data_IF_204137094402
#
_entry.id   IF_204137094402
#
_cell.length_a   1.000
_cell.length_b   1.000
_cell.length_c   1.000
_cell.angle_alpha   90.00
_cell.angle_beta   90.00
_cell.angle_gamma   90.00
#
_symmetry.space_group_name_H-M   'P 1'
#
loop_
_entity.id
_entity.type
_entity.pdbx_description
1 polymer ?
#
# COMPACT_ATOMS: atom_id res chain seq x y z
N UNK A 1 -6.29 11.62 8.45
CA UNK A 1 -5.00 12.19 7.74
C UNK A 1 -5.38 13.49 7.68
N UNK A 2 -5.73 13.44 6.39
CA UNK A 2 -5.86 15.14 6.17
C UNK A 2 -6.22 16.03 6.98
N UNK A 3 -7.30 15.61 7.69
CA UNK A 3 -8.02 16.28 8.83
C UNK A 3 -7.40 16.38 10.26
N UNK A 4 -5.67 15.95 10.81
CA UNK A 4 -5.21 15.34 11.52
C UNK A 4 -5.61 14.10 13.01
N UNK A 5 -6.67 13.36 12.58
CA UNK A 5 -7.36 12.79 13.09
C UNK A 5 -6.10 11.28 13.41
N UNK A 6 -5.63 11.06 12.40
CA UNK A 6 -4.62 10.00 11.88
C UNK A 6 -3.25 10.60 11.57
N UNK A 7 -2.52 10.07 12.09
CA UNK A 7 -0.83 9.97 11.71
C UNK A 7 -0.60 9.15 10.64
N UNK A 8 -0.75 8.45 10.03
CA UNK A 8 -0.73 7.65 8.95
C UNK A 8 -2.15 6.93 7.94
N UNK A 9 -2.37 6.76 6.97
CA UNK A 9 -3.61 5.73 6.68
C UNK A 9 -2.97 4.96 5.36
N UNK A 10 -3.63 3.25 5.29
CA UNK A 10 -3.10 2.37 4.47
C UNK A 10 -4.61 2.15 3.55
N UNK A 11 -4.31 2.16 2.48
CA UNK A 11 -5.48 1.61 1.76
C UNK A 11 -4.55 0.76 0.27
N UNK A 12 -5.34 0.55 -0.29
CA UNK A 12 -5.37 0.17 -1.96
C UNK A 12 -4.81 1.18 -3.21
N UNK A 13 -3.99 0.81 -4.27
CA UNK A 13 -3.90 2.03 -5.27
C UNK A 13 -3.89 1.27 -6.37
N UNK A 14 -5.53 0.41 -6.86
CA UNK A 14 -5.17 -0.04 -7.96
C UNK A 14 -5.13 0.83 -9.25
N UNK A 15 -5.92 2.19 -9.23
CA UNK A 15 -5.80 2.99 -10.29
C UNK A 15 -5.16 4.64 -9.73
N UNK A 16 -4.48 4.53 -8.33
CA UNK A 16 -4.29 5.62 -7.97
C UNK A 16 -5.24 6.56 -6.72
N UNK A 17 -5.75 5.63 -6.43
CA UNK A 17 -6.99 5.66 -5.67
C UNK A 17 -6.21 6.31 -3.86
N UNK A 18 -5.53 6.12 -3.86
CA UNK A 18 -4.15 7.03 -2.71
C UNK A 18 -3.59 7.86 -3.40
N UNK A 19 -3.04 8.22 -4.65
CA UNK A 19 -2.41 9.01 -5.14
C UNK A 19 -3.11 10.30 -5.21
N UNK A 20 -3.80 10.15 -5.87
CA UNK A 20 -4.84 11.57 -6.57
C UNK A 20 -5.83 12.02 -5.22
N UNK A 21 -6.11 11.29 -4.24
CA UNK A 21 -6.88 12.10 -2.80
C UNK A 21 -5.84 12.93 -2.32
N UNK A 22 -4.16 12.20 -1.87
CA UNK A 22 -3.18 12.77 -1.68
C UNK A 22 -2.50 13.60 -2.26
N UNK A 23 -2.56 13.96 -3.54
CA UNK A 23 -2.37 15.21 -4.23
C UNK A 23 -3.15 16.60 -4.08
N UNK A 24 -4.80 16.30 -3.86
CA UNK A 24 -5.67 17.15 -3.52
C UNK A 24 -5.10 17.67 -2.05
N UNK A 25 -4.94 16.81 -0.94
CA UNK A 25 -4.80 17.03 0.20
C UNK A 25 -3.35 17.42 0.58
N UNK A 26 -2.61 17.57 -0.02
CA UNK A 26 -1.04 18.13 -0.18
C UNK A 26 -0.31 17.15 0.76
N UNK A 27 -1.05 15.96 1.18
CA UNK A 27 -0.23 14.86 1.65
C UNK A 27 0.56 13.84 0.62
N UNK A 28 1.55 13.27 1.19
CA UNK A 28 2.59 12.22 1.13
C UNK A 28 1.93 10.85 1.17
N UNK A 29 1.78 10.30 -0.52
CA UNK A 29 1.23 9.25 -1.10
C UNK A 29 2.51 8.29 -1.05
N UNK A 30 2.92 6.91 -0.14
CA UNK A 30 4.15 6.25 -0.86
C UNK A 30 3.82 4.75 -1.28
N UNK A 31 3.89 4.72 -3.17
CA UNK A 31 3.54 3.53 -3.28
C UNK A 31 4.46 2.29 -3.20
N UNK A 32 4.65 1.46 -2.55
CA UNK A 32 5.92 0.52 -2.18
C UNK A 32 6.30 -0.01 -3.68
N UNK A 33 7.34 -0.53 -3.38
CA UNK A 33 7.41 -1.67 -4.74
C UNK A 33 5.88 -2.67 -4.41
N UNK A 34 6.17 -3.48 -5.86
CA UNK A 34 5.18 -4.68 -5.93
C UNK A 34 6.11 -5.62 -4.39
N UNK A 35 5.00 -6.50 -4.54
CA UNK A 35 5.25 -7.58 -3.40
C UNK A 35 6.27 -6.98 -1.97
N UNK A 36 6.33 -5.89 -1.52
CA UNK A 36 7.08 -5.58 -0.77
C UNK A 36 5.80 -5.36 0.73
N UNK A 37 4.95 -5.34 0.56
CA UNK A 37 3.78 -4.84 1.68
C UNK A 37 3.12 -6.64 1.34
N UNK A 38 2.86 -7.65 2.19
CA UNK A 38 1.92 -8.23 1.65
C UNK A 38 0.30 -8.04 1.72
N UNK A 39 -0.34 -8.75 0.79
CA UNK A 39 -1.77 -8.62 0.61
C UNK A 39 -2.69 -9.07 1.47
N UNK A 40 -2.35 -10.41 2.40
CA UNK A 40 -2.76 -11.20 3.00
C UNK A 40 -4.00 -10.44 3.65
N UNK A 41 -5.05 -10.54 3.47
CA UNK A 41 -6.10 -10.30 4.73
C UNK A 41 -7.34 -9.42 3.46
N UNK A 42 -6.19 -8.83 2.27
CA UNK A 42 -7.26 -7.84 1.62
C UNK A 42 -8.51 -8.86 0.42
N UNK A 43 -9.26 -8.59 0.31
CA UNK A 43 -10.57 -9.00 -0.61
C UNK A 43 -9.53 -9.14 -2.16
N UNK A 44 -9.10 -10.23 -2.71
CA UNK A 44 -8.18 -10.26 -4.31
C UNK A 44 -9.89 -9.87 -5.11
N UNK A 45 -8.66 -8.67 -5.85
CA UNK A 45 -9.37 -7.72 -6.74
C UNK A 45 -9.50 -8.74 -7.93
N UNK A 46 -9.74 -8.03 -9.58
CA UNK A 46 -9.65 -9.27 -10.53
C UNK A 46 -8.51 -9.57 -10.53
N UNK A 47 -8.36 -10.77 -10.75
CA UNK A 47 -7.04 -11.83 -11.41
C UNK A 47 -6.25 -11.10 -12.63
N UNK A 48 -5.20 -11.29 -12.30
CA UNK A 48 -3.91 -10.31 -12.89
C UNK A 48 -3.78 -9.03 -12.13
N UNK A 49 -4.50 -8.22 -11.63
CA UNK A 49 -4.68 -6.96 -11.29
C UNK A 49 -3.94 -6.89 -9.61
N UNK A 50 -3.35 -8.48 -9.29
CA UNK A 50 -2.85 -8.60 -7.44
C UNK A 50 -1.86 -7.30 -7.66
N UNK A 51 -1.28 -7.49 -8.46
CA UNK A 51 0.14 -6.78 -8.60
C UNK A 51 0.20 -5.60 -8.04
N UNK A 52 -0.96 -4.97 -8.47
CA UNK A 52 -1.17 -3.55 -8.54
C UNK A 52 -2.43 -2.88 -7.24
N UNK A 53 -2.71 -4.17 -6.44
CA UNK A 53 -3.08 -4.24 -5.18
C UNK A 53 -2.05 -4.21 -4.17
N UNK A 54 -0.37 -3.16 -4.75
CA UNK A 54 0.05 -2.62 -3.29
C UNK A 54 -0.95 -1.65 -2.30
N UNK A 55 -0.04 -2.40 -1.10
CA UNK A 55 -1.05 -0.95 0.21
C UNK A 55 -0.21 0.07 -0.09
N UNK A 56 -0.38 1.45 -0.27
CA UNK A 56 0.39 2.37 -0.26
C UNK A 56 0.03 2.81 1.24
N UNK A 57 1.09 3.68 1.89
CA UNK A 57 0.48 4.64 3.42
C UNK A 57 1.07 5.92 2.48
N UNK A 58 -0.45 6.94 3.37
CA UNK A 58 -0.44 8.40 3.35
C UNK A 58 -0.12 8.96 4.17
N UNK A 59 0.88 9.55 4.49
CA UNK A 59 1.58 9.97 5.78
C UNK A 59 1.82 11.24 5.52
N UNK A 60 1.50 12.47 6.36
CA UNK A 60 2.46 13.93 6.76
C UNK A 60 3.93 13.71 6.60
N UNK A 61 4.50 14.89 6.16
CA UNK A 61 5.85 14.76 6.03
C UNK A 61 6.45 14.94 7.27
N UNK A 62 6.08 14.65 8.49
CA UNK A 62 6.48 14.38 9.96
C UNK A 62 6.76 12.73 9.69
N UNK A 63 5.71 12.04 9.58
CA UNK A 63 5.74 10.42 9.39
C UNK A 63 6.47 9.80 8.17
N UNK A 64 6.26 10.42 7.50
CA UNK A 64 7.21 9.80 5.81
C UNK A 64 8.48 9.33 6.19
N UNK A 65 9.55 9.66 7.03
CA UNK A 65 10.91 9.14 7.24
C UNK A 65 10.36 7.64 7.70
N UNK A 66 9.55 8.15 8.82
CA UNK A 66 9.23 6.68 10.18
C UNK A 66 9.14 5.36 9.27
N UNK A 67 7.33 5.89 8.36
CA UNK A 67 7.06 4.75 7.37
C UNK A 67 7.78 4.45 6.55
N UNK A 68 9.10 4.87 6.03
CA UNK A 68 10.29 4.55 4.81
C UNK A 68 11.14 3.77 6.11
N UNK A 69 11.52 4.39 6.95
CA UNK A 69 12.36 3.17 7.61
C UNK A 69 11.60 2.17 8.21
N UNK A 70 10.32 2.05 8.50
CA UNK A 70 9.83 0.84 8.92
C UNK A 70 9.67 -0.40 7.29
N UNK A 71 9.48 0.28 6.11
CA UNK A 71 9.30 -0.10 5.04
C UNK A 71 10.36 -0.94 4.37
N UNK A 72 11.57 -0.43 4.99
CA UNK A 72 12.97 -0.58 4.28
C UNK A 72 13.68 -1.74 5.67
N UNK A 73 13.29 -1.25 6.53
CA UNK A 73 14.01 -2.09 7.69
C UNK A 73 13.48 -3.39 8.06
N UNK A 74 11.76 -3.72 7.54
CA UNK A 74 11.35 -4.99 7.58
C UNK A 74 12.18 -5.75 6.53
N UNK A 75 12.42 -6.95 6.81
CA UNK A 75 12.82 -8.21 5.83
C UNK A 75 11.80 -8.72 5.07
N UNK A 76 12.20 -8.63 4.23
CA UNK A 76 11.36 -9.21 2.56
C UNK A 76 10.91 -10.37 2.69
N UNK A 77 9.58 -10.48 3.45
CA UNK A 77 8.83 -11.46 3.41
C UNK A 77 8.52 -12.34 1.74
N UNK A 78 8.89 -13.59 1.71
CA UNK A 78 8.99 -13.78 0.21
C UNK A 78 7.38 -13.75 0.29
N UNK A 79 6.62 -13.06 -1.08
CA UNK A 79 5.42 -13.22 -1.50
C UNK A 79 5.78 -14.84 -1.67
N UNK A 80 4.30 -15.80 -1.04
CA UNK A 80 3.88 -16.62 -1.00
C UNK A 80 3.86 -15.94 -2.94
N UNK A 81 4.04 -16.86 -4.40
CA UNK A 81 3.08 -16.64 -5.33
C UNK A 81 1.85 -17.28 -4.98
N UNK A 82 0.61 -16.25 -5.43
CA UNK A 82 -0.66 -16.42 -5.28
C UNK A 82 -0.96 -17.69 -6.12
N UNK A 83 -0.66 -19.01 -5.66
CA UNK A 83 -0.54 -20.42 -6.15
C UNK A 83 -1.96 -19.98 -7.13
N UNK A 84 -1.92 -20.78 -8.29
CA UNK A 84 -2.95 -20.30 -9.18
C UNK A 84 -4.56 -20.69 -8.48
N UNK A 85 -5.07 -19.94 -8.50
CA UNK A 85 -6.19 -19.79 -8.17
C UNK A 85 -7.02 -20.39 -8.16
N UNK A 86 -7.34 -21.31 -7.69
CA UNK A 86 -7.93 -22.85 -7.77
C UNK A 86 -9.79 -22.89 -8.46
N UNK A 87 -9.26 -23.31 -9.84
CA UNK A 87 -10.39 -23.46 -10.67
C UNK A 87 -11.14 -24.61 -9.62
N UNK A 88 -12.39 -24.09 -9.46
CA UNK A 88 -13.56 -24.89 -8.76
C UNK A 88 -14.61 -24.04 -9.99
#
# INVERSE_FOLDING_TARGET
MASGMTPFEIGTDLSASIRIPAAYCGVFALKPTEHRVPVTGLIPGLPRHEAFASCPVSAPWRELLKILMLLYSAPRRPCRRAGPAGQK
#
